data_IF_083059331567
#
_entry.id   IF_083059331567
#
_cell.length_a   1.000
_cell.length_b   1.000
_cell.length_c   1.000
_cell.angle_alpha   90.00
_cell.angle_beta   90.00
_cell.angle_gamma   90.00
#
_symmetry.space_group_name_H-M   'P 1'
#
loop_
_entity.id
_entity.type
_entity.pdbx_description
1 polymer ?
2 non-polymer ?
3 water ?
#
# COMPACT_ATOMS: atom_id res chain seq x y z
N UNK A 2 -25.13 1.28 -0.50
CA UNK A 2 -24.85 1.25 -1.93
C UNK A 2 -23.65 0.42 -2.32
N UNK A 3 -23.64 -0.06 -3.56
CA UNK A 3 -22.60 -1.00 -3.98
C UNK A 3 -21.24 -0.37 -4.03
N UNK A 4 -21.14 0.91 -4.39
CA UNK A 4 -19.82 1.55 -4.46
C UNK A 4 -19.25 1.74 -3.05
N UNK A 5 -20.06 2.27 -2.14
CA UNK A 5 -19.66 2.44 -0.76
C UNK A 5 -19.25 1.09 -0.15
N UNK A 6 -20.04 0.03 -0.41
CA UNK A 6 -19.70 -1.30 0.12
C UNK A 6 -18.38 -1.82 -0.45
N UNK A 7 -18.13 -1.57 -1.73
CA UNK A 7 -16.88 -2.02 -2.35
C UNK A 7 -15.70 -1.29 -1.73
N UNK A 8 -15.86 0.00 -1.45
CA UNK A 8 -14.80 0.77 -0.83
C UNK A 8 -14.54 0.26 0.60
N UNK A 9 -15.59 -0.13 1.33
CA UNK A 9 -15.42 -0.74 2.65
C UNK A 9 -14.60 -2.03 2.56
N UNK A 10 -14.80 -2.75 1.46
CA UNK A 10 -14.02 -3.98 1.24
C UNK A 10 -12.53 -3.67 1.05
N UNK A 11 -12.24 -2.56 0.39
CA UNK A 11 -10.85 -2.12 0.23
C UNK A 11 -10.27 -1.79 1.62
N UNK A 12 -11.04 -1.09 2.45
CA UNK A 12 -10.58 -0.75 3.80
C UNK A 12 -10.26 -2.03 4.58
N UNK A 13 -11.13 -3.02 4.50
CA UNK A 13 -10.91 -4.28 5.20
C UNK A 13 -9.67 -5.00 4.68
N UNK A 14 -9.43 -4.95 3.37
CA UNK A 14 -8.27 -5.61 2.80
C UNK A 14 -6.99 -4.93 3.29
N UNK A 15 -7.05 -3.61 3.41
CA UNK A 15 -5.89 -2.86 3.88
C UNK A 15 -5.60 -3.20 5.35
N UNK A 16 -6.62 -3.45 6.16
CA UNK A 16 -6.40 -3.88 7.54
C UNK A 16 -5.64 -5.20 7.56
N UNK A 17 -5.94 -6.08 6.59
CA UNK A 17 -5.25 -7.36 6.46
C UNK A 17 -3.77 -7.16 6.17
N UNK A 18 -3.46 -6.12 5.41
CA UNK A 18 -2.07 -5.77 5.14
C UNK A 18 -1.39 -5.35 6.43
N UNK A 19 -2.08 -4.52 7.24
CA UNK A 19 -1.54 -4.08 8.51
C UNK A 19 -1.24 -5.28 9.41
N UNK A 20 -2.18 -6.22 9.49
CA UNK A 20 -1.95 -7.44 10.27
C UNK A 20 -0.79 -8.28 9.73
N UNK A 21 -0.65 -8.33 8.41
CA UNK A 21 0.44 -9.11 7.81
C UNK A 21 1.78 -8.48 8.15
N UNK A 22 1.83 -7.16 8.16
CA UNK A 22 3.06 -6.45 8.50
C UNK A 22 3.44 -6.68 9.97
N UNK A 23 2.44 -6.76 10.85
CA UNK A 23 2.71 -7.09 12.24
C UNK A 23 3.36 -8.47 12.38
N UNK A 24 3.00 -9.40 11.51
CA UNK A 24 3.61 -10.72 11.50
C UNK A 24 5.08 -10.63 11.11
N UNK A 25 5.41 -9.70 10.22
CA UNK A 25 6.81 -9.49 9.86
C UNK A 25 7.57 -8.97 11.07
N UNK A 26 6.97 -8.02 11.78
CA UNK A 26 7.61 -7.49 12.99
C UNK A 26 7.87 -8.58 14.00
N UNK A 27 6.86 -9.44 14.23
CA UNK A 27 6.98 -10.51 15.20
C UNK A 27 8.02 -11.53 14.75
N UNK A 28 8.10 -11.77 13.44
CA UNK A 28 9.08 -12.71 12.90
C UNK A 28 10.50 -12.18 13.13
N UNK A 29 10.67 -10.88 12.94
CA UNK A 29 11.96 -10.24 13.17
C UNK A 29 12.31 -10.28 14.65
N UNK A 30 11.33 -10.07 15.51
CA UNK A 30 11.60 -10.14 16.95
C UNK A 30 12.05 -11.53 17.37
N UNK A 31 11.40 -12.54 16.81
CA UNK A 31 11.76 -13.95 16.96
C UNK A 31 13.25 -14.18 17.10
N UNK B 2 -22.53 -3.11 -10.69
CA UNK B 2 -22.01 -2.11 -11.61
C UNK B 2 -20.53 -2.22 -11.83
N UNK B 3 -20.05 -1.69 -12.95
CA UNK B 3 -18.64 -1.85 -13.32
C UNK B 3 -17.72 -1.11 -12.37
N UNK B 4 -18.14 0.04 -11.84
CA UNK B 4 -17.24 0.78 -10.95
C UNK B 4 -17.09 0.03 -9.63
N UNK B 5 -18.21 -0.41 -9.06
CA UNK B 5 -18.13 -1.24 -7.85
C UNK B 5 -17.34 -2.52 -8.10
N UNK B 6 -17.56 -3.14 -9.26
CA UNK B 6 -16.81 -4.37 -9.55
C UNK B 6 -15.30 -4.13 -9.68
N UNK B 7 -14.91 -3.00 -10.26
CA UNK B 7 -13.49 -2.67 -10.38
C UNK B 7 -12.91 -2.41 -9.00
N UNK B 8 -13.66 -1.74 -8.13
CA UNK B 8 -13.17 -1.49 -6.78
C UNK B 8 -13.02 -2.81 -6.02
N UNK B 9 -13.92 -3.76 -6.26
CA UNK B 9 -13.78 -5.09 -5.67
C UNK B 9 -12.50 -5.79 -6.15
N UNK B 10 -12.11 -5.55 -7.40
CA UNK B 10 -10.84 -6.11 -7.90
C UNK B 10 -9.64 -5.52 -7.17
N UNK B 11 -9.72 -4.24 -6.85
CA UNK B 11 -8.70 -3.57 -6.05
C UNK B 11 -8.64 -4.21 -4.67
N UNK B 12 -9.79 -4.46 -4.03
CA UNK B 12 -9.75 -5.16 -2.73
C UNK B 12 -9.08 -6.53 -2.85
N UNK B 13 -9.41 -7.27 -3.91
CA UNK B 13 -8.82 -8.60 -4.12
C UNK B 13 -7.31 -8.53 -4.28
N UNK B 14 -6.84 -7.53 -5.01
CA UNK B 14 -5.41 -7.38 -5.21
C UNK B 14 -4.72 -7.01 -3.90
N UNK B 15 -5.37 -6.20 -3.07
CA UNK B 15 -4.77 -5.79 -1.79
C UNK B 15 -4.63 -7.01 -0.85
N UNK B 16 -5.60 -7.91 -0.89
CA UNK B 16 -5.51 -9.16 -0.16
C UNK B 16 -4.31 -10.01 -0.63
N UNK B 17 -4.03 -9.98 -1.94
CA UNK B 17 -2.85 -10.70 -2.45
C UNK B 17 -1.56 -10.10 -1.90
N UNK B 18 -1.53 -8.79 -1.73
CA UNK B 18 -0.41 -8.10 -1.11
C UNK B 18 -0.27 -8.56 0.34
N UNK B 19 -1.39 -8.66 1.06
CA UNK B 19 -1.31 -9.15 2.44
C UNK B 19 -0.71 -10.57 2.52
N UNK B 20 -1.12 -11.45 1.61
CA UNK B 20 -0.57 -12.80 1.61
C UNK B 20 0.91 -12.78 1.31
N UNK B 21 1.34 -11.92 0.38
CA UNK B 21 2.76 -11.86 0.07
C UNK B 21 3.57 -11.40 1.27
N UNK B 22 3.04 -10.48 2.04
CA UNK B 22 3.74 -9.98 3.23
C UNK B 22 3.82 -11.10 4.30
N UNK B 23 2.76 -11.92 4.43
CA UNK B 23 2.84 -13.10 5.28
C UNK B 23 3.92 -14.08 4.82
N UNK B 24 4.12 -14.17 3.51
CA UNK B 24 5.18 -15.02 2.94
C UNK B 24 6.57 -14.49 3.32
N UNK B 25 6.68 -13.18 3.40
CA UNK B 25 7.92 -12.56 3.86
C UNK B 25 8.14 -12.94 5.31
N UNK B 26 7.08 -12.88 6.11
CA UNK B 26 7.18 -13.26 7.52
C UNK B 26 7.62 -14.72 7.68
N UNK B 27 7.06 -15.65 6.89
CA UNK B 27 7.48 -17.03 6.92
C UNK B 27 8.99 -17.12 6.62
N UNK B 28 9.41 -16.38 5.60
CA UNK B 28 10.79 -16.47 5.15
C UNK B 28 11.73 -16.05 6.27
N UNK B 29 11.36 -14.99 6.98
CA UNK B 29 12.15 -14.52 8.11
C UNK B 29 12.16 -15.55 9.24
N UNK B 30 11.01 -16.15 9.53
CA UNK B 30 10.91 -17.17 10.57
C UNK B 30 11.73 -18.40 10.21
N UNK B 31 11.71 -18.72 8.92
CA UNK B 31 12.52 -19.79 8.34
C UNK B 31 13.85 -20.06 9.00
N UNK C 2 -16.34 1.50 -19.04
CA UNK C 2 -16.15 2.92 -18.82
C UNK C 2 -14.76 3.32 -18.39
N UNK C 3 -14.42 4.59 -18.62
CA UNK C 3 -13.06 5.04 -18.35
C UNK C 3 -12.70 5.01 -16.87
N UNK C 4 -13.64 5.31 -15.99
CA UNK C 4 -13.32 5.28 -14.54
C UNK C 4 -13.10 3.84 -14.06
N UNK C 5 -14.02 2.95 -14.43
CA UNK C 5 -13.86 1.53 -14.08
C UNK C 5 -12.57 0.96 -14.67
N UNK C 6 -12.25 1.30 -15.91
CA UNK C 6 -11.01 0.78 -16.51
C UNK C 6 -9.78 1.30 -15.75
N UNK C 7 -9.82 2.56 -15.32
CA UNK C 7 -8.67 3.12 -14.59
C UNK C 7 -8.49 2.43 -13.24
N UNK C 8 -9.61 2.13 -12.59
CA UNK C 8 -9.57 1.43 -11.32
C UNK C 8 -9.04 0.01 -11.52
N UNK C 9 -9.38 -0.63 -12.64
CA UNK C 9 -8.81 -1.93 -12.95
C UNK C 9 -7.29 -1.82 -13.13
N UNK C 10 -6.83 -0.70 -13.67
CA UNK C 10 -5.38 -0.47 -13.79
C UNK C 10 -4.69 -0.37 -12.41
N UNK C 11 -5.38 0.23 -11.45
CA UNK C 11 -4.90 0.30 -10.07
C UNK C 11 -4.81 -1.12 -9.49
N UNK C 12 -5.86 -1.92 -9.72
CA UNK C 12 -5.85 -3.31 -9.27
C UNK C 12 -4.66 -4.08 -9.84
N UNK C 13 -4.41 -3.91 -11.14
CA UNK C 13 -3.31 -4.61 -11.81
C UNK C 13 -1.96 -4.19 -11.23
N UNK C 14 -1.84 -2.90 -10.91
CA UNK C 14 -0.61 -2.37 -10.33
C UNK C 14 -0.39 -2.92 -8.93
N UNK C 15 -1.47 -3.09 -8.17
CA UNK C 15 -1.36 -3.63 -6.82
C UNK C 15 -0.91 -5.10 -6.88
N UNK C 16 -1.37 -5.84 -7.90
CA UNK C 16 -0.87 -7.20 -8.11
C UNK C 16 0.64 -7.21 -8.35
N UNK C 17 1.15 -6.21 -9.07
CA UNK C 17 2.60 -6.11 -9.27
C UNK C 17 3.33 -5.91 -7.95
N UNK C 18 2.71 -5.16 -7.03
CA UNK C 18 3.26 -4.95 -5.71
C UNK C 18 3.34 -6.29 -4.99
N UNK C 19 2.27 -7.07 -5.07
CA UNK C 19 2.25 -8.39 -4.44
C UNK C 19 3.35 -9.30 -5.00
N UNK C 20 3.51 -9.32 -6.31
CA UNK C 20 4.54 -10.15 -6.94
C UNK C 20 5.94 -9.70 -6.50
N UNK C 21 6.14 -8.39 -6.39
CA UNK C 21 7.42 -7.86 -5.95
C UNK C 21 7.72 -8.26 -4.51
N UNK C 22 6.68 -8.29 -3.67
CA UNK C 22 6.89 -8.69 -2.27
C UNK C 22 7.26 -10.17 -2.19
N UNK C 23 6.68 -10.98 -3.08
CA UNK C 23 7.06 -12.38 -3.17
C UNK C 23 8.53 -12.53 -3.50
N UNK C 24 9.05 -11.62 -4.31
CA UNK C 24 10.48 -11.65 -4.63
C UNK C 24 11.32 -11.34 -3.39
N UNK C 25 10.81 -10.46 -2.53
CA UNK C 25 11.48 -10.15 -1.28
C UNK C 25 11.50 -11.40 -0.40
N UNK C 26 10.36 -12.08 -0.30
CA UNK C 26 10.28 -13.31 0.47
C UNK C 26 11.25 -14.36 -0.06
N UNK C 27 11.30 -14.51 -1.38
CA UNK C 27 12.19 -15.50 -1.97
C UNK C 27 13.66 -15.13 -1.74
N UNK C 28 13.95 -13.83 -1.73
CA UNK C 28 15.30 -13.35 -1.49
C UNK C 28 15.77 -13.67 -0.08
N UNK C 29 14.89 -13.49 0.89
CA UNK C 29 15.18 -13.78 2.29
C UNK C 29 15.38 -15.27 2.51
N UNK C 30 14.51 -16.06 1.90
CA UNK C 30 14.54 -17.52 2.03
C UNK C 30 15.83 -18.11 1.46
N UNK C 31 16.31 -17.52 0.37
CA UNK C 31 17.57 -17.95 -0.22
C UNK C 31 18.81 -17.36 0.42
N UNK D 2 -11.18 11.69 -19.32
CA UNK D 2 -11.70 12.54 -18.25
C UNK D 2 -10.71 12.74 -17.14
N UNK D 3 -10.87 13.82 -16.39
CA UNK D 3 -9.89 14.17 -15.37
C UNK D 3 -9.88 13.18 -14.22
N UNK D 4 -11.03 12.63 -13.83
CA UNK D 4 -11.03 11.66 -12.73
C UNK D 4 -10.37 10.37 -13.16
N UNK D 5 -10.71 9.86 -14.34
CA UNK D 5 -10.05 8.67 -14.86
C UNK D 5 -8.54 8.87 -15.00
N UNK D 6 -8.13 10.04 -15.51
CA UNK D 6 -6.69 10.29 -15.67
C UNK D 6 -5.96 10.35 -14.32
N UNK D 7 -6.61 10.90 -13.31
CA UNK D 7 -6.00 10.96 -11.99
C UNK D 7 -5.85 9.55 -11.40
N UNK D 8 -6.84 8.71 -11.61
CA UNK D 8 -6.76 7.34 -11.12
C UNK D 8 -5.62 6.59 -11.84
N UNK D 9 -5.43 6.89 -13.12
CA UNK D 9 -4.32 6.32 -13.88
C UNK D 9 -2.97 6.75 -13.28
N UNK D 10 -2.90 7.97 -12.76
CA UNK D 10 -1.67 8.42 -12.09
C UNK D 10 -1.44 7.64 -10.80
N UNK D 11 -2.52 7.28 -10.11
CA UNK D 11 -2.39 6.45 -8.92
C UNK D 11 -1.83 5.10 -9.31
N UNK D 12 -2.34 4.52 -10.39
CA UNK D 12 -1.82 3.25 -10.89
C UNK D 12 -0.33 3.33 -11.20
N UNK D 13 0.09 4.40 -11.86
CA UNK D 13 1.49 4.56 -12.22
C UNK D 13 2.38 4.66 -10.99
N UNK D 14 1.90 5.37 -9.96
CA UNK D 14 2.65 5.53 -8.73
C UNK D 14 2.76 4.19 -7.99
N UNK D 15 1.72 3.39 -8.02
CA UNK D 15 1.76 2.08 -7.37
C UNK D 15 2.78 1.16 -8.10
N UNK D 16 2.89 1.29 -9.43
CA UNK D 16 3.93 0.58 -10.17
C UNK D 16 5.31 0.98 -9.69
N UNK D 17 5.49 2.26 -9.34
CA UNK D 17 6.75 2.75 -8.79
C UNK D 17 7.08 2.08 -7.46
N UNK D 18 6.04 1.85 -6.67
CA UNK D 18 6.20 1.12 -5.40
C UNK D 18 6.65 -0.30 -5.66
N UNK D 19 6.05 -0.97 -6.64
CA UNK D 19 6.44 -2.34 -6.99
C UNK D 19 7.91 -2.40 -7.39
N UNK D 20 8.34 -1.44 -8.21
CA UNK D 20 9.74 -1.41 -8.65
C UNK D 20 10.69 -1.17 -7.48
N UNK D 21 10.31 -0.29 -6.56
CA UNK D 21 11.12 -0.02 -5.39
C UNK D 21 11.24 -1.27 -4.51
N UNK D 22 10.16 -2.04 -4.42
CA UNK D 22 10.20 -3.28 -3.67
C UNK D 22 11.11 -4.31 -4.38
N UNK D 23 11.10 -4.34 -5.71
CA UNK D 23 12.02 -5.21 -6.43
C UNK D 23 13.46 -4.81 -6.13
N UNK D 24 13.69 -3.51 -5.95
CA UNK D 24 15.04 -3.06 -5.59
C UNK D 24 15.42 -3.57 -4.20
N UNK D 25 14.45 -3.68 -3.30
CA UNK D 25 14.72 -4.22 -1.96
C UNK D 25 15.13 -5.69 -2.06
N UNK D 26 14.41 -6.46 -2.87
CA UNK D 26 14.76 -7.87 -3.09
C UNK D 26 16.18 -7.96 -3.63
N UNK D 27 16.52 -7.08 -4.57
CA UNK D 27 17.84 -7.13 -5.18
C UNK D 27 18.92 -6.80 -4.15
N UNK D 28 18.63 -5.88 -3.25
CA UNK D 28 19.58 -5.50 -2.21
C UNK D 28 19.86 -6.66 -1.24
N UNK D 29 18.79 -7.38 -0.90
CA UNK D 29 18.88 -8.52 0.00
C UNK D 29 19.74 -9.63 -0.63
N UNK D 30 19.56 -9.85 -1.93
CA UNK D 30 20.33 -10.83 -2.71
C UNK D 30 21.82 -10.45 -2.90
N UNK D 31 22.11 -9.15 -2.90
CA UNK D 31 23.46 -8.66 -3.02
C UNK D 31 23.72 -7.98 -4.35
N UNK E 2 -11.11 19.68 -11.35
CA UNK E 2 -12.04 19.37 -10.27
C UNK E 2 -11.44 18.95 -8.95
N UNK E 3 -12.20 19.15 -7.88
CA UNK E 3 -11.69 18.87 -6.54
C UNK E 3 -11.45 17.38 -6.31
N UNK E 4 -12.28 16.52 -6.90
CA UNK E 4 -12.09 15.08 -6.71
C UNK E 4 -10.83 14.62 -7.45
N UNK E 5 -10.66 15.03 -8.70
CA UNK E 5 -9.47 14.68 -9.47
C UNK E 5 -8.19 15.18 -8.80
N UNK E 6 -8.20 16.41 -8.31
CA UNK E 6 -7.00 16.97 -7.65
C UNK E 6 -6.67 16.20 -6.37
N UNK E 7 -7.69 15.79 -5.63
CA UNK E 7 -7.47 15.01 -4.41
C UNK E 7 -6.88 13.64 -4.76
N UNK E 8 -7.36 13.04 -5.85
CA UNK E 8 -6.81 11.76 -6.29
C UNK E 8 -5.34 11.93 -6.73
N UNK E 9 -5.01 13.05 -7.35
CA UNK E 9 -3.63 13.35 -7.71
C UNK E 9 -2.75 13.42 -6.46
N UNK E 10 -3.32 13.95 -5.37
CA UNK E 10 -2.56 14.01 -4.12
C UNK E 10 -2.26 12.60 -3.60
N UNK E 11 -3.19 11.68 -3.80
CA UNK E 11 -2.97 10.29 -3.42
C UNK E 11 -1.80 9.72 -4.24
N UNK E 12 -1.80 9.98 -5.55
CA UNK E 12 -0.70 9.50 -6.39
C UNK E 12 0.64 10.04 -5.91
N UNK E 13 0.70 11.33 -5.59
CA UNK E 13 1.95 11.91 -5.12
C UNK E 13 2.40 11.33 -3.79
N UNK E 14 1.44 11.02 -2.92
CA UNK E 14 1.79 10.41 -1.63
C UNK E 14 2.35 9.01 -1.86
N UNK E 15 1.78 8.29 -2.82
CA UNK E 15 2.24 6.94 -3.13
C UNK E 15 3.68 6.97 -3.69
N UNK E 16 4.01 8.02 -4.45
CA UNK E 16 5.38 8.21 -4.90
C UNK E 16 6.33 8.38 -3.72
N UNK E 17 5.88 9.05 -2.67
CA UNK E 17 6.70 9.20 -1.48
C UNK E 17 6.96 7.86 -0.82
N UNK E 18 5.96 6.97 -0.87
CA UNK E 18 6.13 5.62 -0.35
C UNK E 18 7.18 4.88 -1.17
N UNK E 19 7.11 5.01 -2.49
CA UNK E 19 8.11 4.36 -3.35
C UNK E 19 9.53 4.83 -3.03
N UNK E 20 9.68 6.13 -2.83
CA UNK E 20 11.00 6.67 -2.50
C UNK E 20 11.50 6.16 -1.16
N UNK E 21 10.60 6.06 -0.19
CA UNK E 21 11.00 5.58 1.14
C UNK E 21 11.47 4.13 1.05
N UNK E 22 10.80 3.35 0.21
CA UNK E 22 11.18 1.96 0.00
C UNK E 22 12.55 1.89 -0.70
N UNK E 23 12.83 2.82 -1.61
CA UNK E 23 14.17 2.90 -2.21
C UNK E 23 15.23 3.14 -1.15
N UNK E 24 14.89 3.91 -0.13
CA UNK E 24 15.87 4.16 0.93
C UNK E 24 16.12 2.90 1.75
N UNK E 25 15.09 2.08 1.93
CA UNK E 25 15.26 0.80 2.60
C UNK E 25 16.21 -0.09 1.81
N UNK E 26 16.03 -0.13 0.49
CA UNK E 26 16.91 -0.93 -0.36
C UNK E 26 18.37 -0.47 -0.19
N UNK E 27 18.57 0.83 -0.18
CA UNK E 27 19.91 1.40 -0.01
C UNK E 27 20.49 1.11 1.37
N UNK E 28 19.62 1.08 2.38
CA UNK E 28 20.04 0.76 3.75
C UNK E 28 20.54 -0.69 3.79
N UNK E 29 19.82 -1.57 3.13
CA UNK E 29 20.20 -2.98 3.06
C UNK E 29 21.50 -3.18 2.28
N UNK E 30 21.65 -2.46 1.18
CA UNK E 30 22.85 -2.55 0.33
C UNK E 30 24.07 -2.09 1.11
N UNK E 31 23.89 -1.11 1.98
CA UNK E 31 24.94 -0.68 2.86
C UNK E 31 25.02 -1.51 4.12
N UNK F 2 -15.90 19.66 -0.98
CA UNK F 2 -16.85 18.55 -0.92
C UNK F 2 -16.40 17.41 -0.05
N UNK F 3 -17.36 16.64 0.46
CA UNK F 3 -17.05 15.59 1.41
C UNK F 3 -16.22 14.46 0.80
N UNK F 4 -16.46 14.13 -0.48
CA UNK F 4 -15.70 13.05 -1.09
C UNK F 4 -14.26 13.47 -1.32
N UNK F 5 -14.05 14.65 -1.88
CA UNK F 5 -12.70 15.17 -2.08
C UNK F 5 -11.93 15.27 -0.78
N UNK F 6 -12.60 15.72 0.28
CA UNK F 6 -11.94 15.86 1.58
C UNK F 6 -11.51 14.50 2.15
N UNK F 7 -12.36 13.52 1.95
CA UNK F 7 -12.07 12.17 2.41
C UNK F 7 -10.88 11.59 1.67
N UNK F 8 -10.79 11.86 0.38
CA UNK F 8 -9.69 11.37 -0.44
C UNK F 8 -8.39 12.05 0.02
N UNK F 9 -8.46 13.33 0.37
CA UNK F 9 -7.31 14.02 0.93
C UNK F 9 -6.84 13.38 2.23
N UNK F 10 -7.77 12.86 3.03
CA UNK F 10 -7.39 12.14 4.24
C UNK F 10 -6.65 10.85 3.90
N UNK F 11 -7.05 10.20 2.81
CA UNK F 11 -6.33 9.02 2.34
C UNK F 11 -4.90 9.39 1.95
N UNK F 12 -4.73 10.49 1.24
CA UNK F 12 -3.39 10.95 0.86
C UNK F 12 -2.52 11.20 2.09
N UNK F 13 -3.09 11.85 3.09
CA UNK F 13 -2.34 12.18 4.32
C UNK F 13 -1.90 10.90 5.03
N UNK F 14 -2.78 9.91 5.05
CA UNK F 14 -2.46 8.63 5.70
C UNK F 14 -1.35 7.89 4.95
N UNK F 15 -1.35 7.99 3.62
CA UNK F 15 -0.31 7.35 2.83
C UNK F 15 1.05 8.03 3.09
N UNK F 16 1.06 9.34 3.30
CA UNK F 16 2.28 10.02 3.71
C UNK F 16 2.80 9.49 5.06
N UNK F 17 1.87 9.16 5.96
CA UNK F 17 2.28 8.57 7.25
C UNK F 17 2.95 7.22 7.03
N UNK F 18 2.48 6.48 6.04
CA UNK F 18 3.10 5.20 5.70
C UNK F 18 4.53 5.41 5.20
N UNK F 19 4.74 6.42 4.36
CA UNK F 19 6.07 6.76 3.86
C UNK F 19 7.03 7.10 5.00
N UNK F 20 6.56 7.90 5.96
CA UNK F 20 7.41 8.29 7.09
C UNK F 20 7.78 7.05 7.91
N UNK F 21 6.85 6.12 8.09
CA UNK F 21 7.14 4.92 8.85
C UNK F 21 8.16 4.04 8.15
N UNK F 22 8.10 3.98 6.82
CA UNK F 22 9.07 3.18 6.07
C UNK F 22 10.49 3.79 6.18
N UNK F 23 10.57 5.11 6.20
CA UNK F 23 11.84 5.79 6.43
C UNK F 23 12.41 5.44 7.80
N UNK F 24 11.53 5.22 8.78
CA UNK F 24 11.99 4.78 10.10
C UNK F 24 12.62 3.40 10.00
N UNK F 25 12.05 2.57 9.14
CA UNK F 25 12.58 1.24 8.90
C UNK F 25 13.98 1.33 8.27
N UNK F 26 14.14 2.21 7.29
CA UNK F 26 15.45 2.42 6.66
C UNK F 26 16.47 2.85 7.70
N UNK F 27 16.07 3.77 8.56
CA UNK F 27 17.01 4.27 9.59
C UNK F 27 17.33 3.20 10.63
N UNK F 28 16.35 2.34 10.93
CA UNK F 28 16.55 1.24 11.87
C UNK F 28 17.60 0.28 11.31
N UNK F 29 17.49 0.01 10.02
CA UNK F 29 18.44 -0.87 9.33
C UNK F 29 19.85 -0.24 9.28
N UNK F 30 19.92 1.05 9.02
CA UNK F 30 21.18 1.78 8.95
C UNK F 30 21.82 1.80 10.34
N UNK F 31 20.96 1.94 11.35
CA UNK F 31 21.30 1.82 12.75
C UNK F 31 22.40 0.84 13.07
N UNK G 2 -22.13 11.44 3.82
CA UNK G 2 -22.51 10.45 2.82
C UNK G 2 -21.78 9.13 2.93
N UNK G 3 -22.41 8.08 2.41
CA UNK G 3 -21.84 6.75 2.59
C UNK G 3 -20.53 6.56 1.83
N UNK G 4 -20.37 7.19 0.66
CA UNK G 4 -19.12 7.02 -0.08
C UNK G 4 -17.98 7.73 0.63
N UNK G 5 -18.20 8.97 1.05
CA UNK G 5 -17.19 9.70 1.81
C UNK G 5 -16.81 8.98 3.11
N UNK G 6 -17.80 8.46 3.83
CA UNK G 6 -17.52 7.72 5.06
C UNK G 6 -16.71 6.46 4.78
N UNK G 7 -16.99 5.78 3.67
CA UNK G 7 -16.23 4.57 3.32
C UNK G 7 -14.79 4.92 3.00
N UNK G 8 -14.57 6.02 2.30
CA UNK G 8 -13.22 6.47 1.96
C UNK G 8 -12.46 6.82 3.22
N UNK G 9 -13.14 7.44 4.19
CA UNK G 9 -12.51 7.74 5.47
C UNK G 9 -12.09 6.45 6.20
N UNK G 10 -12.85 5.37 6.02
CA UNK G 10 -12.46 4.08 6.58
C UNK G 10 -11.16 3.56 5.95
N UNK G 11 -11.00 3.82 4.65
CA UNK G 11 -9.77 3.44 3.96
C UNK G 11 -8.60 4.20 4.57
N UNK G 12 -8.79 5.49 4.82
CA UNK G 12 -7.76 6.32 5.45
C UNK G 12 -7.34 5.76 6.81
N UNK G 13 -8.35 5.37 7.59
CA UNK G 13 -8.13 4.83 8.92
C UNK G 13 -7.35 3.51 8.84
N UNK G 14 -7.67 2.71 7.84
CA UNK G 14 -6.98 1.44 7.65
C UNK G 14 -5.52 1.67 7.25
N UNK G 15 -5.26 2.68 6.42
CA UNK G 15 -3.91 3.00 5.99
C UNK G 15 -3.08 3.47 7.20
N UNK G 16 -3.72 4.19 8.12
CA UNK G 16 -3.06 4.57 9.36
C UNK G 16 -2.61 3.36 10.16
N UNK G 17 -3.40 2.28 10.11
CA UNK G 17 -2.99 1.06 10.81
C UNK G 17 -1.77 0.41 10.15
N UNK G 18 -1.68 0.53 8.81
CA UNK G 18 -0.51 0.02 8.10
C UNK G 18 0.72 0.80 8.55
N UNK G 19 0.58 2.12 8.66
CA UNK G 19 1.70 2.94 9.13
C UNK G 19 2.17 2.53 10.53
N UNK G 20 1.22 2.26 11.41
CA UNK G 20 1.59 1.86 12.76
C UNK G 20 2.33 0.51 12.75
N UNK G 21 1.86 -0.39 11.90
CA UNK G 21 2.45 -1.71 11.78
C UNK G 21 3.89 -1.63 11.27
N UNK G 22 4.14 -0.70 10.35
CA UNK G 22 5.50 -0.50 9.82
C UNK G 22 6.39 0.08 10.91
N UNK G 23 5.84 0.95 11.75
CA UNK G 23 6.56 1.40 12.93
C UNK G 23 6.94 0.23 13.86
N UNK G 24 6.07 -0.77 13.97
CA UNK G 24 6.41 -1.96 14.77
C UNK G 24 7.56 -2.76 14.16
N UNK G 25 7.63 -2.80 12.83
CA UNK G 25 8.74 -3.45 12.15
C UNK G 25 10.03 -2.69 12.45
N UNK G 26 9.99 -1.37 12.40
CA UNK G 26 11.15 -0.55 12.71
C UNK G 26 11.63 -0.82 14.14
N UNK G 27 10.68 -0.94 15.07
CA UNK G 27 11.04 -1.21 16.47
C UNK G 27 11.69 -2.59 16.64
N UNK G 28 11.18 -3.54 15.88
CA UNK G 28 11.70 -4.90 15.89
C UNK G 28 13.13 -4.92 15.38
N UNK G 29 13.41 -4.16 14.33
CA UNK G 29 14.77 -4.09 13.80
C UNK G 29 15.72 -3.41 14.78
N UNK G 30 15.28 -2.31 15.38
CA UNK G 30 16.11 -1.59 16.33
C UNK G 30 16.33 -2.45 17.57
N UNK G 31 15.27 -3.17 17.95
CA UNK G 31 15.29 -4.18 19.00
C UNK G 31 16.59 -4.95 19.09
#
# INVERSE_FOLDING_TARGET
XGEVAQAIKEVAKAIKEVAWAIKEVAQAIKGX
XGEVAQAIKEVAKAIKEVAWAIKEVAQAIKGX
XGEVAQAIKEVAKAIKEVAWAIKEVAQAIKGX
XGEVAQAIKEVAKAIKEVAWAIKEVAQAIKGX
XGEVAQAIKEVAKAIKEVAWAIKEVAQAIKGX
XGEVAQAIKEVAKAIKEVAWAIKEVAQAIKGX
XGEVAQAIKEVAKAIKEVAWAIKEVAQAIKGX
#
